data_IF_453798888444
#
_entry.id   IF_453798888444
#
_cell.length_a   1.000
_cell.length_b   1.000
_cell.length_c   1.000
_cell.angle_alpha   90.00
_cell.angle_beta   90.00
_cell.angle_gamma   90.00
#
_symmetry.space_group_name_H-M   'P 1'
#
loop_
_entity.id
_entity.type
_entity.pdbx_description
1 polymer ?
#
# COMPACT_ATOMS: atom_id res chain seq x y z
N UNK A 1 8.61 36.78 39.98
CA UNK A 1 9.52 35.40 39.34
C UNK A 1 8.25 34.57 40.06
N UNK A 2 7.52 34.06 38.86
CA UNK A 2 6.80 33.09 39.36
C UNK A 2 6.35 32.07 38.13
N UNK A 3 6.91 32.89 36.68
CA UNK A 3 6.07 32.46 35.43
C UNK A 3 6.86 31.26 34.80
N UNK A 4 8.62 31.49 35.23
CA UNK A 4 9.38 30.13 34.39
C UNK A 4 9.11 28.92 34.67
N UNK A 5 8.79 28.89 36.35
CA UNK A 5 8.09 27.41 35.92
C UNK A 5 7.43 26.90 35.13
N UNK A 6 5.80 27.58 34.97
CA UNK A 6 4.79 27.43 34.11
C UNK A 6 5.63 27.03 32.82
N UNK A 7 6.39 28.09 32.47
CA UNK A 7 6.48 28.00 30.74
C UNK A 7 7.40 26.41 30.70
N UNK A 8 8.13 26.07 31.79
CA UNK A 8 9.03 25.15 31.89
C UNK A 8 8.09 23.65 31.74
N UNK A 9 7.55 23.64 32.26
CA UNK A 9 6.42 22.60 32.21
C UNK A 9 5.14 22.17 31.11
N UNK A 10 5.23 23.48 30.82
CA UNK A 10 4.40 23.57 28.93
C UNK A 10 5.15 22.71 28.32
N UNK A 11 6.64 23.29 28.01
CA UNK A 11 7.79 22.68 26.97
C UNK A 11 8.08 21.49 27.00
N UNK A 12 8.05 20.90 28.30
CA UNK A 12 7.99 19.51 28.78
C UNK A 12 6.71 18.99 28.32
N UNK A 13 5.71 19.35 28.26
CA UNK A 13 4.21 18.70 28.32
C UNK A 13 4.32 18.76 26.15
N UNK A 14 4.80 19.80 25.65
CA UNK A 14 4.97 20.38 24.15
C UNK A 14 5.62 19.00 23.86
N UNK A 15 6.85 18.64 24.13
CA UNK A 15 8.11 17.89 23.65
C UNK A 15 7.30 16.29 24.01
N UNK A 16 6.91 16.04 25.19
CA UNK A 16 6.12 14.87 24.79
C UNK A 16 5.29 14.61 24.30
N UNK A 17 4.04 15.49 23.46
CA UNK A 17 3.27 15.76 22.93
C UNK A 17 3.97 14.98 21.13
N UNK A 18 4.85 15.65 20.53
CA UNK A 18 5.82 15.48 19.71
C UNK A 18 6.55 14.73 19.94
N UNK A 19 6.72 13.88 20.85
CA UNK A 19 8.09 12.44 20.59
C UNK A 19 6.47 11.15 20.29
N UNK A 20 5.38 11.71 20.96
CA UNK A 20 4.04 10.75 20.44
C UNK A 20 4.01 10.64 19.04
N UNK A 21 3.56 12.18 18.49
CA UNK A 21 2.92 12.35 17.14
C UNK A 21 4.63 11.65 16.16
N UNK A 22 5.46 12.01 16.56
CA UNK A 22 6.72 11.36 15.61
C UNK A 22 6.81 9.84 15.56
N UNK A 23 7.26 9.15 16.48
CA UNK A 23 7.05 8.19 17.40
C UNK A 23 5.87 7.14 16.91
N UNK A 24 4.79 7.56 16.93
CA UNK A 24 3.58 7.03 16.81
C UNK A 24 3.04 6.97 15.60
N UNK A 25 2.09 8.53 15.05
CA UNK A 25 1.39 8.51 14.56
C UNK A 25 1.96 8.74 12.96
N UNK A 26 3.45 9.30 13.44
CA UNK A 26 3.74 9.07 11.62
C UNK A 26 4.01 7.87 10.90
N UNK A 27 4.70 7.30 11.93
CA UNK A 27 4.90 5.79 11.02
C UNK A 27 3.40 4.88 10.67
N UNK A 28 2.64 5.28 11.36
CA UNK A 28 0.91 4.88 11.43
C UNK A 28 0.36 5.22 9.91
N UNK A 29 0.40 6.65 10.22
CA UNK A 29 -0.18 7.20 8.77
C UNK A 29 0.93 7.02 7.65
N UNK A 30 2.41 6.40 7.79
CA UNK A 30 2.72 5.91 6.72
C UNK A 30 2.53 5.00 6.21
N UNK A 31 2.49 3.65 7.23
CA UNK A 31 1.78 2.32 6.70
C UNK A 31 1.35 2.61 5.99
N UNK A 32 -0.46 2.88 7.15
CA UNK A 32 -1.80 3.35 6.40
C UNK A 32 -1.82 3.67 4.77
N UNK A 33 -0.90 4.90 4.40
CA UNK A 33 -0.91 5.19 2.70
C UNK A 33 -0.33 4.28 2.17
N UNK A 34 0.79 3.59 2.65
CA UNK A 34 1.41 2.07 1.31
C UNK A 34 0.43 1.64 1.66
N UNK A 35 -0.42 0.85 2.68
CA UNK A 35 -1.61 -0.30 1.97
C UNK A 35 -2.28 0.64 1.38
N UNK A 36 -3.39 1.27 1.40
CA UNK A 36 -3.70 1.90 0.34
C UNK A 36 -3.50 2.26 -0.65
N UNK A 37 -1.77 2.51 -1.41
CA UNK A 37 -1.91 2.33 -2.76
C UNK A 37 -1.22 1.21 -3.21
N UNK A 38 -0.98 0.29 -1.93
CA UNK A 38 -1.04 -1.17 -2.65
C UNK A 38 -2.16 -2.22 -2.78
N UNK A 39 -3.13 -1.78 -2.26
CA UNK A 39 -4.68 -1.78 -2.25
C UNK A 39 -5.16 -1.53 -3.74
N UNK A 40 -5.16 -0.53 -4.36
CA UNK A 40 -5.20 0.31 -5.16
C UNK A 40 -4.74 -0.52 -6.20
N UNK A 41 -3.34 -0.36 -6.25
CA UNK A 41 -2.59 -0.90 -7.38
C UNK A 41 -2.79 -2.40 -7.84
N UNK A 42 -3.16 -3.39 -6.46
CA UNK A 42 -3.58 -4.66 -6.82
C UNK A 42 -4.96 -4.42 -7.40
N UNK A 43 -5.96 -3.50 -6.67
CA UNK A 43 -7.45 -3.69 -7.45
C UNK A 43 -7.13 -3.04 -8.85
N UNK A 44 -6.44 -2.30 -9.50
CA UNK A 44 -6.51 -1.65 -10.73
C UNK A 44 -6.02 -2.91 -11.64
N UNK A 45 -4.67 -3.57 -11.48
CA UNK A 45 -4.13 -4.66 -11.74
C UNK A 45 -5.29 -5.58 -12.25
N UNK A 46 -5.75 -6.31 -10.83
CA UNK A 46 -7.01 -7.26 -11.18
C UNK A 46 -8.02 -6.91 -12.13
N UNK A 47 -8.19 -5.60 -12.12
CA UNK A 47 -9.38 -5.26 -13.04
C UNK A 47 -9.04 -5.22 -14.42
N UNK A 48 -8.23 -4.82 -14.60
CA UNK A 48 -6.85 -5.03 -16.18
C UNK A 48 -6.85 -6.27 -16.60
N UNK A 49 -6.87 -7.13 -15.59
CA UNK A 49 -6.08 -8.39 -16.18
C UNK A 49 -7.37 -9.17 -16.13
N UNK A 50 -9.01 -8.85 -15.47
CA UNK A 50 -10.28 -9.52 -15.41
C UNK A 50 -10.99 -8.66 -16.70
N UNK A 51 -10.53 -7.55 -17.38
CA UNK A 51 -11.38 -7.28 -18.66
C UNK A 51 -10.40 -8.17 -19.79
N UNK A 52 -9.21 -7.71 -19.86
CA UNK A 52 -8.57 -8.61 -20.88
C UNK A 52 -8.78 -10.13 -21.01
N UNK A 53 -8.89 -11.30 -19.90
CA UNK A 53 -9.36 -12.27 -19.87
C UNK A 53 -10.92 -12.38 -20.18
N UNK A 54 -12.13 -11.20 -20.52
CA UNK A 54 -12.81 -11.26 -20.48
C UNK A 54 -12.67 -11.20 -22.37
N UNK A 55 -11.58 -10.73 -22.61
CA UNK A 55 -11.79 -10.00 -24.22
C UNK A 55 -11.06 -12.04 -25.06
N UNK A 56 -10.44 -12.81 -23.89
CA UNK A 56 -10.56 -14.32 -24.23
C UNK A 56 -10.89 -14.71 -24.46
N UNK A 57 -11.72 -16.13 -25.24
CA UNK A 57 -12.52 -17.56 -24.99
C UNK A 57 -12.41 -18.39 -24.12
N UNK A 58 -11.14 -18.36 -23.82
CA UNK A 58 -10.25 -19.44 -23.17
C UNK A 58 -9.38 -18.76 -22.77
N UNK A 59 -9.12 -18.63 -20.79
CA UNK A 59 -8.33 -18.35 -20.37
C UNK A 59 -7.01 -19.36 -20.03
N UNK A 60 -6.89 -20.04 -20.50
CA UNK A 60 -6.01 -21.39 -20.86
C UNK A 60 -5.14 -20.74 -21.62
N UNK A 61 -5.14 -19.97 -22.79
CA UNK A 61 -4.65 -19.39 -23.87
C UNK A 61 -4.07 -18.18 -24.10
N UNK A 62 -4.12 -17.41 -22.72
CA UNK A 62 -4.16 -16.15 -23.08
C UNK A 62 -2.32 -15.49 -22.25
N UNK A 63 -1.75 -15.12 -23.69
CA UNK A 63 -0.99 -15.05 -24.11
C UNK A 63 -0.70 -13.39 -24.56
N UNK A 64 -0.06 -13.14 -23.21
CA UNK A 64 -0.39 -10.87 -23.61
C UNK A 64 1.10 -10.60 -23.16
N UNK A 65 2.09 -9.97 -23.77
CA UNK A 65 3.18 -9.24 -22.84
C UNK A 65 3.67 -8.65 -21.94
N UNK A 66 2.72 -8.61 -21.43
CA UNK A 66 2.68 -7.33 -20.32
C UNK A 66 2.70 -8.09 -19.00
N UNK A 67 2.08 -10.20 -19.18
CA UNK A 67 1.97 -10.62 -18.52
C UNK A 67 2.83 -11.87 -18.20
N UNK A 68 2.80 -12.28 -17.00
CA UNK A 68 3.67 -13.87 -16.95
C UNK A 68 2.66 -14.53 -16.23
N UNK A 69 2.26 -15.86 -16.43
CA UNK A 69 1.83 -16.68 -15.75
C UNK A 69 3.28 -17.76 -14.91
N UNK A 70 2.61 -17.96 -13.68
CA UNK A 70 3.46 -18.33 -12.85
C UNK A 70 2.60 -19.32 -11.75
N UNK A 71 2.94 -20.79 -12.10
CA UNK A 71 1.26 -21.73 -11.86
C UNK A 71 0.11 -21.51 -12.50
N UNK A 72 -0.31 -21.45 -11.08
CA UNK A 72 -1.85 -20.76 -10.76
C UNK A 72 -2.19 -19.61 -10.62
N UNK A 73 -1.47 -18.43 -10.64
CA UNK A 73 -1.39 -17.26 -11.09
C UNK A 73 -1.35 -16.61 -12.32
N UNK A 74 -1.55 -15.23 -12.30
CA UNK A 74 -1.06 -14.44 -13.06
C UNK A 74 0.02 -12.96 -12.80
N UNK A 75 0.86 -13.02 -12.99
CA UNK A 75 1.21 -11.45 -12.42
C UNK A 75 1.75 -10.65 -13.55
N UNK A 76 1.75 -9.34 -12.99
CA UNK A 76 2.47 -8.02 -13.98
C UNK A 76 3.91 -8.70 -14.39
N UNK A 77 4.68 -8.57 -15.95
CA UNK A 77 5.78 -8.75 -16.13
C UNK A 77 6.56 -7.74 -15.52
N UNK A 78 6.65 -6.94 -15.66
CA UNK A 78 7.40 -5.27 -14.77
C UNK A 78 7.31 -5.62 -13.09
N UNK A 79 6.21 -5.67 -12.88
CA UNK A 79 6.05 -5.83 -10.98
C UNK A 79 5.19 -7.40 -10.49
N UNK A 80 6.34 -7.86 -10.32
CA UNK A 80 5.84 -9.65 -10.04
C UNK A 80 5.20 -9.60 -8.68
N UNK A 81 5.45 -8.75 -7.35
CA UNK A 81 4.50 -8.21 -6.89
C UNK A 81 2.86 -8.08 -6.96
N UNK A 82 2.71 -7.90 -8.30
CA UNK A 82 0.98 -8.07 -8.76
C UNK A 82 0.87 -9.13 -8.94
N UNK A 83 0.58 -10.21 -8.49
CA UNK A 83 -0.40 -11.35 -8.90
C UNK A 83 -1.66 -11.42 -8.44
N UNK A 84 -2.48 -12.02 -9.17
CA UNK A 84 -3.85 -12.66 -9.23
C UNK A 84 -4.05 -14.44 -9.19
N UNK A 85 -4.34 -14.94 -8.55
CA UNK A 85 -4.53 -15.92 -8.42
C UNK A 85 -5.79 -16.25 -9.64
N UNK A 86 -5.45 -17.53 -10.26
CA UNK A 86 -6.55 -18.16 -11.20
C UNK A 86 -7.58 -19.03 -10.32
N UNK A 87 -8.66 -19.16 -10.59
CA UNK A 87 -8.98 -20.18 -9.19
C UNK A 87 -10.19 -21.07 -10.08
#
# INVERSE_FOLDING_TARGET
>A
MKDDGFMMLDAVLAMLIFSMIIGVLIPALMLIRTTVIHADNTLEFSRSLYIELLKHDEPENFAHDDYIRKGDAICDKNNTELCVPLR
#
